data_IF_869018100045
#
_entry.id   IF_869018100045
#
_cell.length_a   1.000
_cell.length_b   1.000
_cell.length_c   1.000
_cell.angle_alpha   90.00
_cell.angle_beta   90.00
_cell.angle_gamma   90.00
#
_symmetry.space_group_name_H-M   'P 1'
#
loop_
_entity.id
_entity.type
_entity.pdbx_description
1 polymer ?
#
# COMPACT_ATOMS: atom_id res chain seq x y z
N UNK A 1 18.03 -5.21 2.09
CA UNK A 1 18.24 -5.32 3.08
C UNK A 1 16.50 -5.93 3.20
N UNK A 2 15.78 -5.79 4.39
CA UNK A 2 14.04 -5.81 4.12
C UNK A 2 14.30 -4.95 5.40
N UNK A 3 13.31 -4.14 4.73
CA UNK A 3 13.02 -2.18 5.61
C UNK A 3 11.85 -2.75 6.39
N UNK A 4 11.63 -2.28 7.83
CA UNK A 4 10.85 -2.16 8.53
C UNK A 4 10.23 -0.68 8.89
N UNK A 5 9.02 -0.56 8.70
CA UNK A 5 8.38 0.52 9.83
C UNK A 5 9.13 0.57 10.99
N UNK A 6 9.59 1.77 11.05
CA UNK A 6 10.35 2.58 12.74
C UNK A 6 8.98 3.29 13.12
N UNK A 7 8.74 2.51 14.22
CA UNK A 7 7.57 3.30 15.31
C UNK A 7 8.12 2.96 16.74
N UNK A 8 8.46 3.75 17.80
CA UNK A 8 9.10 3.72 19.09
C UNK A 8 7.63 3.01 20.17
N UNK A 9 8.27 2.72 20.87
CA UNK A 9 7.72 2.27 22.09
C UNK A 9 6.30 3.76 22.64
N UNK A 10 6.96 4.81 22.09
CA UNK A 10 5.98 6.31 22.82
C UNK A 10 4.82 6.19 21.87
N UNK A 11 5.29 5.93 20.83
CA UNK A 11 3.97 5.57 19.85
C UNK A 11 2.99 4.45 19.83
N UNK A 12 3.38 3.72 20.74
CA UNK A 12 2.24 2.83 21.45
C UNK A 12 1.88 3.28 22.54
N UNK A 13 2.42 3.31 23.21
CA UNK A 13 2.00 4.22 24.79
C UNK A 13 1.10 5.20 24.56
N UNK A 14 1.17 6.00 23.93
CA UNK A 14 -0.03 6.90 23.27
C UNK A 14 -1.03 6.66 22.63
N UNK A 15 -1.18 5.26 22.01
CA UNK A 15 -1.95 4.73 21.78
C UNK A 15 -3.30 4.02 22.24
N UNK A 16 -2.41 3.32 23.43
CA UNK A 16 -3.11 3.14 25.08
C UNK A 16 -3.27 3.64 25.78
N UNK A 17 -2.91 4.88 25.96
CA UNK A 17 -3.37 6.00 26.79
C UNK A 17 -4.59 6.74 25.90
N UNK A 18 -4.46 6.70 24.59
CA UNK A 18 -6.02 7.20 23.91
C UNK A 18 -7.07 6.89 23.92
N UNK A 19 -6.86 5.48 23.96
CA UNK A 19 -8.05 4.22 23.59
C UNK A 19 -7.89 3.11 24.20
N UNK A 20 -8.33 2.95 25.24
CA UNK A 20 -8.13 1.47 26.46
C UNK A 20 -8.81 0.40 25.77
N UNK A 21 -10.14 0.49 24.30
CA UNK A 21 -10.43 -0.94 23.80
C UNK A 21 -8.99 -1.40 23.07
N UNK A 22 -8.24 -0.24 21.63
CA UNK A 22 -7.28 -0.37 20.99
C UNK A 22 -5.33 -0.68 21.64
N UNK A 23 -5.88 -0.09 23.45
CA UNK A 23 -4.95 -0.64 23.80
C UNK A 23 -4.93 -2.17 24.66
N UNK A 24 -5.90 -2.65 24.32
CA UNK A 24 -5.84 -3.94 24.96
C UNK A 24 -6.13 -5.06 23.85
N UNK A 25 -6.36 -4.25 22.24
CA UNK A 25 -5.89 -5.06 21.55
C UNK A 25 -4.18 -5.25 21.01
N UNK A 26 -3.38 -3.98 21.60
CA UNK A 26 -2.43 -4.28 21.19
C UNK A 26 -1.44 -5.05 21.97
N UNK A 27 -2.26 -4.73 23.21
CA UNK A 27 -1.52 -5.88 24.77
C UNK A 27 -1.75 -7.30 24.16
N UNK A 28 -2.86 -7.56 23.44
CA UNK A 28 -3.26 -9.03 23.12
C UNK A 28 -2.48 -9.52 21.76
N UNK A 29 -1.87 -8.60 21.08
CA UNK A 29 -1.14 -8.77 19.59
C UNK A 29 0.25 -8.21 19.65
N UNK A 30 0.71 -7.77 20.48
CA UNK A 30 2.25 -7.45 20.60
C UNK A 30 2.81 -6.49 19.88
N UNK A 31 3.87 -6.46 19.49
CA UNK A 31 4.63 -6.05 18.65
C UNK A 31 4.63 -6.36 17.25
N UNK A 32 4.14 -5.53 16.56
CA UNK A 32 3.93 -5.98 14.97
C UNK A 32 4.39 -5.55 13.82
N UNK A 33 5.89 -6.13 13.60
CA UNK A 33 6.76 -5.73 12.41
C UNK A 33 6.52 -5.45 11.12
N UNK A 34 6.20 -4.75 10.40
CA UNK A 34 5.51 -4.78 9.12
C UNK A 34 7.10 -4.36 8.38
N UNK A 35 6.85 -5.41 7.57
CA UNK A 35 7.74 -4.92 6.11
C UNK A 35 7.46 -4.03 5.42
N UNK A 36 8.25 -2.98 4.30
CA UNK A 36 8.01 -2.37 3.47
C UNK A 36 8.08 -3.13 2.41
N UNK A 37 7.72 -2.31 1.42
CA UNK A 37 7.46 -2.92 0.05
C UNK A 37 8.99 -2.09 -0.63
N UNK A 38 9.07 -2.23 -1.55
CA UNK A 38 10.52 -1.91 -2.56
C UNK A 38 10.46 -0.22 -2.17
N UNK A 39 11.76 0.20 -2.46
CA UNK A 39 12.19 1.61 -2.43
C UNK A 39 12.07 2.28 -3.25
N UNK A 40 11.66 1.95 -4.19
CA UNK A 40 11.20 2.29 -5.61
C UNK A 40 9.95 2.47 -6.21
N UNK A 41 9.78 3.49 -6.36
CA UNK A 41 7.95 3.84 -6.45
C UNK A 41 7.61 3.23 -7.74
N UNK A 42 8.20 3.44 -8.96
CA UNK A 42 7.58 2.88 -9.68
C UNK A 42 7.63 1.25 -9.63
N UNK A 43 8.25 0.44 -9.51
CA UNK A 43 8.38 -1.08 -8.87
C UNK A 43 7.49 -1.61 -7.85
N UNK A 44 7.12 -0.56 -7.16
CA UNK A 44 6.16 -0.95 -6.23
C UNK A 44 4.59 -0.67 -6.70
N UNK A 45 4.51 0.42 -7.69
CA UNK A 45 3.32 0.31 -8.60
C UNK A 45 3.08 -0.75 -9.45
N UNK A 46 4.04 -1.31 -10.04
CA UNK A 46 4.01 -2.53 -10.90
C UNK A 46 3.59 -3.50 -9.81
N UNK A 47 4.57 -3.61 -8.80
CA UNK A 47 4.17 -4.86 -7.60
C UNK A 47 2.83 -4.78 -7.11
N UNK A 48 2.35 -4.06 -6.94
CA UNK A 48 0.62 -3.41 -6.93
C UNK A 48 0.00 -3.82 -7.52
N UNK A 49 -0.02 -3.25 -8.53
CA UNK A 49 -0.91 -4.22 -10.05
C UNK A 49 -1.01 -5.38 -9.88
N UNK A 50 0.56 -6.03 -10.47
CA UNK A 50 0.36 -7.47 -10.23
C UNK A 50 -0.77 -8.33 -9.27
N UNK A 51 -0.50 -7.93 -7.99
CA UNK A 51 -1.29 -8.28 -6.77
C UNK A 51 -2.45 -8.13 -6.97
N UNK A 52 -3.19 -7.36 -7.44
CA UNK A 52 -4.76 -6.75 -7.61
C UNK A 52 -5.07 -8.53 -7.96
N UNK A 53 -6.22 -8.87 -6.64
CA UNK A 53 -7.13 -10.07 -6.93
C UNK A 53 -6.84 -11.58 -7.32
N UNK A 54 -5.20 -11.84 -6.65
CA UNK A 54 -4.32 -12.93 -6.34
C UNK A 54 -4.23 -13.14 -5.26
N UNK A 55 -3.35 -14.04 -4.96
CA UNK A 55 -3.12 -14.80 -3.50
C UNK A 55 -1.82 -13.93 -3.71
N UNK A 56 -0.76 -13.83 -2.04
CA UNK A 56 0.52 -13.63 -2.38
C UNK A 56 1.62 -14.05 -2.55
N UNK A 57 0.90 -15.54 -2.63
CA UNK A 57 2.21 -16.47 -3.73
C UNK A 57 1.93 -16.45 -4.65
N UNK A 58 0.96 -16.29 -5.22
CA UNK A 58 1.01 -16.28 -6.97
C UNK A 58 1.43 -14.60 -6.91
N UNK A 59 1.12 -13.45 -6.52
CA UNK A 59 2.05 -12.53 -6.88
C UNK A 59 3.48 -12.52 -6.74
N UNK A 60 3.97 -13.04 -5.68
CA UNK A 60 5.74 -13.45 -5.42
C UNK A 60 6.28 -14.21 -6.65
N UNK A 61 4.74 -15.25 -7.11
CA UNK A 61 5.74 -15.88 -8.05
C UNK A 61 6.09 -15.30 -9.71
N UNK A 62 5.15 -13.84 -9.96
CA UNK A 62 4.61 -13.17 -10.91
C UNK A 62 5.80 -12.28 -10.82
N UNK A 63 5.58 -11.53 -9.66
CA UNK A 63 7.10 -11.00 -9.58
C UNK A 63 8.39 -11.38 -9.84
N UNK A 64 8.99 -12.39 -9.38
CA UNK A 64 9.88 -12.99 -9.71
C UNK A 64 10.79 -13.24 -10.62
N UNK A 65 8.73 -13.86 -11.95
CA UNK A 65 9.38 -13.93 -13.97
C UNK A 65 9.56 -12.85 -14.03
N UNK A 66 8.87 -11.70 -13.75
CA UNK A 66 9.18 -10.23 -14.33
C UNK A 66 10.74 -9.87 -13.93
N UNK A 67 11.32 -9.76 -12.67
CA UNK A 67 12.64 -9.59 -12.21
C UNK A 67 13.55 -10.62 -13.62
N UNK A 68 13.00 -11.70 -13.76
CA UNK A 68 14.30 -12.70 -14.22
C UNK A 68 14.01 -12.06 -15.63
N UNK A 69 13.13 -11.87 -16.17
CA UNK A 69 12.54 -11.45 -17.58
C UNK A 69 13.35 -10.00 -18.03
N UNK A 70 13.02 -8.75 -17.11
CA UNK A 70 13.36 -7.45 -17.53
C UNK A 70 14.82 -7.21 -16.76
N UNK A 71 15.58 -7.91 -15.93
CA UNK A 71 16.23 -7.47 -14.71
C UNK A 71 15.28 -6.62 -14.13
N UNK A 72 16.15 -5.20 -14.01
CA UNK A 72 15.02 -4.52 -12.75
C UNK A 72 14.15 -4.11 -13.48
N UNK A 73 13.70 -3.64 -13.02
CA UNK A 73 11.42 -3.23 -13.02
C UNK A 73 11.92 -1.75 -13.22
N UNK A 74 12.19 -1.31 -14.18
CA UNK A 74 12.45 0.14 -14.69
C UNK A 74 11.20 0.72 -15.29
N UNK A 75 10.84 1.84 -15.73
CA UNK A 75 9.94 2.44 -16.52
C UNK A 75 11.12 2.49 -17.94
N UNK A 76 12.39 2.80 -17.96
CA UNK A 76 12.96 2.10 -19.69
C UNK A 76 13.08 0.59 -19.73
N UNK A 77 12.93 -0.22 -18.58
CA UNK A 77 13.17 -1.57 -19.27
C UNK A 77 11.32 -2.60 -19.58
N UNK A 78 10.37 -1.25 -19.02
CA UNK A 78 8.71 -1.81 -19.37
C UNK A 78 8.44 -1.54 -20.50
N UNK A 79 8.64 -0.46 -21.16
CA UNK A 79 8.84 0.59 -22.39
C UNK A 79 9.45 -0.17 -23.36
N UNK A 80 10.71 -0.67 -23.14
CA UNK A 80 11.38 -2.02 -24.21
C UNK A 80 10.14 -3.16 -24.45
N UNK A 81 9.62 -3.63 -23.41
CA UNK A 81 9.33 -4.84 -23.74
C UNK A 81 8.08 -4.91 -24.19
N UNK A 82 7.35 -5.81 -24.82
CA UNK A 82 6.07 -5.95 -25.64
C UNK A 82 4.68 -6.17 -24.64
N UNK A 83 3.53 -6.08 -24.64
CA UNK A 83 2.51 -6.08 -23.72
C UNK A 83 2.13 -8.04 -23.26
N UNK A 84 2.81 -8.38 -24.72
CA UNK A 84 2.92 -10.20 -24.59
C UNK A 84 4.20 -10.65 -23.81
N UNK A 85 5.27 -10.04 -23.91
CA UNK A 85 6.12 -10.18 -22.83
C UNK A 85 5.96 -10.07 -21.82
N UNK A 86 5.02 -8.84 -20.97
CA UNK A 86 4.71 -8.70 -19.43
C UNK A 86 3.54 -9.73 -19.57
N UNK A 87 2.79 -9.88 -20.11
CA UNK A 87 1.84 -11.17 -20.08
C UNK A 87 2.58 -12.12 -20.06
N UNK A 88 3.48 -12.58 -20.09
CA UNK A 88 3.78 -14.02 -20.24
C UNK A 88 4.44 -14.45 -18.83
N UNK A 89 4.48 -12.98 -17.88
CA UNK A 89 4.78 -13.53 -16.94
C UNK A 89 3.43 -14.29 -15.74
N UNK A 90 2.45 -13.90 -16.39
CA UNK A 90 1.66 -14.78 -15.68
C UNK A 90 0.28 -13.47 -14.97
N UNK A 91 0.53 -12.54 -16.02
CA UNK A 91 -0.57 -11.37 -15.60
C UNK A 91 -1.56 -11.06 -16.68
N UNK A 92 -2.79 -9.98 -16.57
CA UNK A 92 -3.66 -9.95 -17.84
C UNK A 92 -2.91 -9.55 -18.91
N UNK A 93 -3.38 -9.33 -19.82
CA UNK A 93 -3.39 -8.08 -20.91
C UNK A 93 -3.71 -6.91 -20.47
N UNK A 94 -5.14 -6.74 -19.36
CA UNK A 94 -5.30 -5.62 -19.32
C UNK A 94 -4.14 -4.96 -18.25
N UNK A 95 -3.57 -5.72 -16.78
CA UNK A 95 -2.46 -5.29 -16.57
C UNK A 95 -1.00 -5.20 -17.26
N UNK A 96 -1.19 -6.07 -17.79
CA UNK A 96 0.14 -5.59 -19.14
C UNK A 96 -0.21 -4.06 -19.45
N UNK A 97 -1.26 -3.70 -20.16
CA UNK A 97 -1.31 -2.49 -20.80
C UNK A 97 -1.13 -1.26 -19.75
N UNK A 98 -1.82 -1.44 -18.05
CA UNK A 98 -1.76 -0.62 -17.32
C UNK A 98 -0.17 -0.02 -16.64
N UNK A 99 0.99 -1.50 -16.63
CA UNK A 99 1.89 -1.39 -16.09
C UNK A 99 2.75 -0.56 -17.35
N UNK A 100 2.25 -0.83 -18.68
CA UNK A 100 2.70 0.00 -19.99
C UNK A 100 2.53 1.38 -19.90
N UNK A 101 1.29 1.74 -19.57
CA UNK A 101 1.01 2.88 -19.66
C UNK A 101 1.74 3.93 -18.60
N UNK A 102 1.80 3.31 -17.10
CA UNK A 102 2.73 3.80 -16.38
C UNK A 102 4.05 3.92 -16.39
N UNK A 103 4.53 3.08 -17.31
CA UNK A 103 6.10 3.86 -17.97
C UNK A 103 6.51 4.62 -18.66
N UNK A 104 5.05 4.08 -19.58
CA UNK A 104 5.34 5.45 -20.40
C UNK A 104 5.35 7.10 -20.22
N UNK A 105 4.48 7.29 -19.15
CA UNK A 105 3.51 8.49 -18.61
C UNK A 105 4.79 8.36 -17.79
N UNK A 106 5.72 7.89 -17.11
CA UNK A 106 6.89 8.05 -16.39
C UNK A 106 8.12 8.46 -17.33
N UNK A 107 8.41 7.66 -17.46
CA UNK A 107 9.44 7.73 -19.08
C UNK A 107 9.37 9.08 -19.86
N UNK A 108 8.29 9.38 -20.30
CA UNK A 108 7.87 10.84 -21.38
C UNK A 108 8.06 11.98 -20.17
N UNK A 109 8.14 12.14 -18.68
CA UNK A 109 7.85 12.87 -18.08
C UNK A 109 6.64 13.36 -17.79
N UNK A 110 5.50 12.84 -18.48
CA UNK A 110 4.01 13.22 -17.61
C UNK A 110 3.59 12.92 -16.76
N UNK A 111 4.30 11.62 -15.98
CA UNK A 111 3.92 11.71 -14.87
C UNK A 111 5.35 11.50 -13.94
N UNK A 112 5.42 12.14 -12.92
CA UNK A 112 6.64 12.55 -11.92
C UNK A 112 6.76 12.25 -10.74
N UNK A 113 7.23 11.06 -10.91
CA UNK A 113 7.61 10.16 -9.28
C UNK A 113 7.90 10.60 -7.97
N UNK A 114 9.12 11.81 -8.28
CA UNK A 114 9.84 12.11 -7.44
C UNK A 114 8.87 13.71 -6.99
N UNK A 115 7.99 14.07 -7.83
CA UNK A 115 6.66 14.91 -7.40
C UNK A 115 5.91 14.61 -6.34
N UNK A 116 5.37 13.25 -6.37
CA UNK A 116 4.47 12.41 -5.44
C UNK A 116 5.11 12.80 -3.96
N UNK A 117 6.47 12.21 -3.85
CA UNK A 117 7.19 12.05 -2.52
C UNK A 117 7.20 13.84 -1.83
N UNK A 118 6.93 14.43 -2.82
CA UNK A 118 6.90 16.35 -1.85
C UNK A 118 5.24 16.28 -1.86
N UNK A 119 4.55 16.02 -2.26
CA UNK A 119 2.90 16.12 -2.06
C UNK A 119 2.56 16.02 -0.63
N UNK A 120 1.47 16.26 -0.05
CA UNK A 120 0.88 16.29 0.40
C UNK A 120 -0.38 14.66 0.73
N UNK A 121 -0.30 13.76 1.72
CA UNK A 121 -1.25 12.88 1.30
C UNK A 121 -2.21 13.05 0.26
N UNK A 122 -3.20 14.18 0.38
CA UNK A 122 -4.41 14.06 -0.40
C UNK A 122 -4.02 14.17 -1.97
N UNK A 123 -3.19 15.14 -2.42
CA UNK A 123 -2.49 15.38 -3.28
C UNK A 123 -1.83 14.24 -4.07
N UNK A 124 -0.91 13.11 -3.30
CA UNK A 124 -0.15 11.88 -3.75
C UNK A 124 -1.34 11.25 -4.14
N UNK A 125 -2.56 11.02 -3.06
CA UNK A 125 -3.53 9.67 -3.41
C UNK A 125 -4.44 10.22 -5.12
N UNK A 126 -4.43 11.63 -5.13
CA UNK A 126 -5.20 11.85 -6.10
C UNK A 126 -4.41 12.04 -7.48
N UNK A 127 -3.06 12.06 -7.69
CA UNK A 127 -2.07 12.12 -8.43
C UNK A 127 -2.00 10.50 -8.53
N UNK A 128 -1.31 10.04 -8.08
CA UNK A 128 -1.28 8.28 -7.92
C UNK A 128 -2.47 7.25 -8.62
N UNK A 129 -3.65 8.01 -8.19
CA UNK A 129 -4.57 7.27 -9.13
C UNK A 129 -5.34 7.97 -10.30
N UNK A 130 -5.00 8.61 -10.47
CA UNK A 130 -4.94 8.98 -12.32
C UNK A 130 -3.94 7.85 -12.98
N UNK A 131 -3.29 7.54 -12.81
CA UNK A 131 -2.57 5.93 -13.15
C UNK A 131 -3.82 5.08 -13.51
N UNK A 132 -3.81 3.90 -14.70
CA UNK A 132 -4.06 3.61 -15.24
C UNK A 132 -4.52 2.26 -14.07
N UNK A 133 -5.63 1.20 -13.62
CA UNK A 133 -5.10 0.29 -12.88
C UNK A 133 -4.52 0.91 -11.04
N UNK A 134 -4.60 1.88 -11.07
CA UNK A 134 -4.04 2.51 -9.73
C UNK A 134 -5.51 3.39 -9.12
N UNK A 135 -6.44 2.92 -8.02
CA UNK A 135 -7.80 2.97 -7.45
C UNK A 135 -7.18 3.51 -6.33
N UNK A 136 -7.53 4.20 -5.52
CA UNK A 136 -7.69 5.20 -4.33
C UNK A 136 -6.83 3.98 -3.10
N UNK A 137 -7.96 3.18 -2.87
CA UNK A 137 -6.82 1.93 -2.00
C UNK A 137 -5.68 1.44 -2.57
N UNK A 138 -5.24 1.06 -3.77
CA UNK A 138 -3.76 0.93 -4.11
C UNK A 138 -2.82 2.45 -3.86
N UNK A 139 -3.06 3.71 -4.09
CA UNK A 139 -2.57 4.77 -4.11
C UNK A 139 -2.26 4.77 -2.44
N UNK A 140 -3.40 4.35 -1.28
CA UNK A 140 -2.73 4.78 0.11
C UNK A 140 -2.21 3.34 0.27
N UNK A 141 -2.26 2.64 -0.27
CA UNK A 141 -1.08 1.27 0.05
C UNK A 141 0.48 1.48 -0.38
N UNK A 142 0.38 2.72 -1.15
CA UNK A 142 1.78 2.65 -1.92
C UNK A 142 2.39 3.86 -1.08
N UNK A 143 1.18 4.80 -0.51
CA UNK A 143 2.19 5.59 0.41
C UNK A 143 2.09 5.25 1.68
N UNK A 144 1.29 4.06 2.05
CA UNK A 144 1.52 3.61 3.31
C UNK A 144 3.47 2.79 3.37
N UNK A 145 2.97 1.67 2.26
CA UNK A 145 4.20 0.76 2.22
C UNK A 145 5.50 1.05 1.47
N UNK A 146 5.53 1.69 0.89
CA UNK A 146 6.47 2.49 -0.19
C UNK A 146 7.20 3.57 0.52
N UNK A 147 5.91 4.54 0.56
CA UNK A 147 6.14 5.73 0.74
C UNK A 147 6.82 6.17 2.29
N UNK A 148 6.13 4.84 3.35
CA UNK A 148 6.20 5.16 4.78
C UNK A 148 5.29 6.20 4.97
N UNK A 149 4.29 6.34 5.21
CA UNK A 149 3.50 7.44 5.72
C UNK A 149 2.78 7.53 6.08
N UNK A 150 2.55 7.50 8.10
CA UNK A 150 2.55 7.35 9.13
C UNK A 150 0.95 7.81 8.95
N UNK A 151 0.48 8.75 8.15
CA UNK A 151 -1.12 9.11 8.39
C UNK A 151 -2.23 8.35 7.25
N UNK A 152 -1.86 7.60 6.98
CA UNK A 152 -2.70 6.67 5.96
C UNK A 152 -3.60 5.54 6.17
N UNK A 153 -4.84 5.66 6.35
CA UNK A 153 -5.79 4.58 7.20
C UNK A 153 -7.12 4.63 5.95
N UNK A 154 -6.69 3.26 5.11
CA UNK A 154 -7.41 3.34 4.15
C UNK A 154 -9.11 3.04 4.94
N UNK A 155 -10.01 3.82 4.08
CA UNK A 155 -11.72 3.20 4.59
C UNK A 155 -12.39 2.13 3.53
N UNK A 156 -11.52 1.60 2.10
CA UNK A 156 -11.80 0.90 1.59
C UNK A 156 -11.52 -0.28 1.64
N UNK A 157 -10.39 -0.72 3.15
CA UNK A 157 -9.73 -1.72 3.51
C UNK A 157 -10.50 -2.81 3.80
N UNK A 158 -10.97 -3.67 3.44
CA UNK A 158 -11.73 -4.65 4.41
C UNK A 158 -11.10 -5.24 5.57
N UNK A 159 -9.88 -5.47 6.00
CA UNK A 159 -9.40 -5.57 6.96
C UNK A 159 -9.50 -5.21 8.32
N UNK A 160 -9.10 -3.32 7.46
CA UNK A 160 -9.40 -2.46 8.65
C UNK A 160 -10.67 -2.03 9.32
N UNK A 161 -11.44 -2.50 8.42
CA UNK A 161 -13.46 -2.65 8.77
C UNK A 161 -13.14 -3.60 9.82
N UNK A 162 -13.01 -5.00 9.24
CA UNK A 162 -13.01 -6.11 10.50
C UNK A 162 -12.18 -6.09 11.77
N UNK A 163 -11.07 -5.45 11.53
CA UNK A 163 -10.32 -4.77 12.87
C UNK A 163 -11.35 -3.78 13.68
N UNK A 164 -11.91 -2.80 13.25
CA UNK A 164 -12.28 -1.81 13.96
C UNK A 164 -13.69 -2.67 14.49
N UNK A 165 -14.57 -3.45 13.65
CA UNK A 165 -15.32 -4.19 14.36
C UNK A 165 -15.29 -5.19 15.19
N UNK A 166 -14.02 -5.84 15.54
CA UNK A 166 -13.39 -6.62 16.32
C UNK A 166 -13.33 -5.90 17.34
N UNK A 167 -12.41 -5.07 17.85
CA UNK A 167 -12.09 -4.16 18.18
C UNK A 167 -12.86 -3.31 19.45
N UNK A 168 -13.59 -2.64 19.17
CA UNK A 168 -14.91 -1.48 19.44
C UNK A 168 -16.15 -2.76 19.52
N UNK A 169 -16.28 -3.69 18.46
CA UNK A 169 -17.48 -4.62 18.86
C UNK A 169 -19.28 -3.80 18.07
N UNK A 170 -18.55 -3.18 17.03
CA UNK A 170 -19.65 -2.35 16.04
C UNK A 170 -20.16 -3.76 15.20
N UNK A 171 -21.31 -4.16 14.87
CA UNK A 171 -22.05 -4.45 13.77
C UNK A 171 -21.29 -3.93 12.28
N UNK A 172 -21.62 -3.10 12.08
CA UNK A 172 -21.00 -2.25 11.08
C UNK A 172 -19.93 -1.15 11.41
N UNK A 173 -18.99 -0.55 10.47
CA UNK A 173 -18.37 0.34 10.19
C UNK A 173 -18.70 1.28 9.19
N UNK A 174 -19.77 2.92 9.73
CA UNK A 174 -19.99 3.63 9.03
C UNK A 174 -18.66 4.68 8.50
N UNK A 175 -18.77 5.53 7.24
CA UNK A 175 -18.07 6.32 7.19
C UNK A 175 -17.56 7.76 8.31
N UNK A 176 -18.54 8.02 9.01
CA UNK A 176 -18.43 8.87 9.96
C UNK A 176 -18.09 8.29 11.46
N UNK A 177 -18.03 6.96 11.34
CA UNK A 177 -17.56 6.41 12.60
C UNK A 177 -15.85 6.10 12.06
N UNK A 178 -15.70 5.88 11.14
CA UNK A 178 -14.14 5.41 11.03
C UNK A 178 -13.15 6.76 10.59
N UNK A 179 -13.83 8.11 10.32
CA UNK A 179 -13.28 9.36 10.37
C UNK A 179 -13.11 9.83 11.36
N UNK A 180 -14.37 9.35 12.92
CA UNK A 180 -14.00 9.84 13.70
C UNK A 180 -12.75 9.00 14.86
N UNK A 181 -12.45 7.89 14.60
CA UNK A 181 -11.78 6.91 14.91
C UNK A 181 -10.58 7.31 14.46
N UNK A 182 -10.35 7.38 13.06
CA UNK A 182 -8.68 8.55 12.66
C UNK A 182 -8.18 9.59 12.92
N UNK A 183 -9.34 10.67 13.27
CA UNK A 183 -8.95 11.64 13.69
C UNK A 183 -8.17 11.45 15.24
N UNK A 184 -8.80 10.14 15.72
CA UNK A 184 -8.77 10.05 16.97
C UNK A 184 -6.72 9.90 17.31
N UNK A 185 -6.27 8.91 16.24
CA UNK A 185 -5.33 8.85 15.71
C UNK A 185 -3.97 9.17 14.81
N UNK A 186 -4.43 9.84 14.58
CA UNK A 186 -4.07 10.87 13.22
C UNK A 186 -2.22 11.70 13.89
N UNK A 187 -1.20 11.49 12.72
CA UNK A 187 -0.03 11.14 12.88
C UNK A 187 0.34 9.80 13.78
N UNK A 188 -0.08 8.44 14.04
CA UNK A 188 0.42 7.21 14.74
C UNK A 188 -0.79 5.92 13.98
N UNK A 189 -1.39 6.54 12.93
CA UNK A 189 -1.91 5.15 12.53
C UNK A 189 -1.23 3.96 11.80
N UNK A 190 -0.34 3.53 11.70
CA UNK A 190 0.63 3.05 10.96
C UNK A 190 0.97 2.01 12.59
N UNK A 191 0.76 2.35 14.10
CA UNK A 191 1.41 1.65 14.75
C UNK A 191 -0.23 1.05 15.09
N UNK A 192 -1.28 0.98 14.33
CA UNK A 192 -2.33 -0.17 14.75
C UNK A 192 -2.21 -1.23 14.21
N UNK A 193 -2.48 -2.16 15.10
CA UNK A 193 -2.43 -3.54 14.86
C UNK A 193 -3.96 -3.68 13.44
N UNK A 194 -3.76 -4.55 12.84
CA UNK A 194 -4.67 -4.54 12.02
C UNK A 194 -5.16 -6.23 11.53
N UNK A 195 -5.92 -6.27 11.12
CA UNK A 195 -6.74 -7.87 11.31
C UNK A 195 -5.92 -8.59 10.55
N UNK A 196 -4.73 -8.66 9.38
CA UNK A 196 -3.77 -9.01 8.89
C UNK A 196 -2.89 -9.52 9.45
N UNK A 197 -2.56 -9.10 10.92
CA UNK A 197 -1.55 -9.25 11.81
C UNK A 197 -2.19 -10.77 12.81
N UNK A 198 -3.34 -11.30 12.75
CA UNK A 198 -4.27 -11.97 13.49
C UNK A 198 -3.83 -13.46 13.02
#
# INVERSE_FOLDING_TARGET
MTRYFEYGTDAVDYLKAKDKKLGAAIDAVGLVRREMDEDDLFSAIVHQIIGQQISTAAQATIWNRMRERLGEVTPSAVCAATEERLQACGITFTKARYIKSCAEKVASGQFDLDAVREMDDAEAIAALSSLEGVGVWTAEMLLLFCLGRPDILSYGDLAIHRGMRMVYHHRKVTREMFERYRRRYSCLLYTSPSPRDA
#
